data_IF_591415516960
#
_entry.id   IF_591415516960
#
_cell.length_a   1.000
_cell.length_b   1.000
_cell.length_c   1.000
_cell.angle_alpha   90.00
_cell.angle_beta   90.00
_cell.angle_gamma   90.00
#
_symmetry.space_group_name_H-M   'P 1'
#
loop_
_entity.id
_entity.type
_entity.pdbx_description
1 polymer ?
#
# COMPACT_ATOMS: atom_id res chain seq x y z
N UNK A 1 15.61 -44.26 -31.04
CA UNK A 1 16.02 -43.01 -29.86
C UNK A 1 15.23 -42.17 -29.69
N UNK A 2 14.57 -41.23 -30.54
CA UNK A 2 14.15 -40.26 -30.42
C UNK A 2 12.72 -40.25 -29.51
N UNK A 3 12.15 -41.42 -29.92
CA UNK A 3 10.64 -41.60 -29.60
C UNK A 3 10.87 -41.82 -27.72
N UNK A 4 11.75 -42.35 -27.12
CA UNK A 4 12.24 -42.96 -25.93
C UNK A 4 12.80 -41.67 -24.69
N UNK A 5 13.44 -40.54 -25.88
CA UNK A 5 13.86 -39.43 -25.22
C UNK A 5 12.28 -38.49 -25.51
N UNK A 6 11.45 -38.77 -25.99
CA UNK A 6 10.21 -37.72 -25.88
C UNK A 6 8.95 -38.44 -24.75
N UNK A 7 9.05 -39.80 -24.11
CA UNK A 7 8.03 -40.25 -23.50
C UNK A 7 9.15 -39.85 -22.14
N UNK A 8 10.39 -39.82 -22.23
CA UNK A 8 11.07 -39.60 -20.76
C UNK A 8 11.11 -37.93 -20.40
N UNK A 9 11.01 -37.41 -21.21
CA UNK A 9 10.65 -35.60 -21.88
C UNK A 9 8.97 -35.42 -21.08
N UNK A 10 7.84 -36.15 -21.36
CA UNK A 10 6.55 -35.96 -20.70
C UNK A 10 6.72 -36.33 -19.62
N UNK A 11 7.35 -37.63 -19.07
CA UNK A 11 7.36 -38.10 -17.93
C UNK A 11 7.61 -36.73 -17.00
N UNK A 12 9.04 -36.30 -16.99
CA UNK A 12 9.84 -34.87 -16.44
C UNK A 12 8.76 -33.79 -16.56
N UNK A 13 8.18 -33.15 -17.88
CA UNK A 13 6.73 -32.32 -17.73
C UNK A 13 5.85 -32.59 -16.61
N UNK A 14 5.44 -33.75 -16.81
CA UNK A 14 4.29 -34.11 -16.01
C UNK A 14 4.68 -34.62 -13.59
N UNK A 15 6.07 -34.82 -13.78
CA UNK A 15 6.41 -34.80 -12.16
C UNK A 15 6.54 -33.25 -11.99
N UNK A 16 7.50 -32.29 -12.93
CA UNK A 16 7.27 -31.05 -12.63
C UNK A 16 6.06 -30.34 -12.10
N UNK A 17 4.77 -30.58 -12.99
CA UNK A 17 3.85 -30.01 -12.95
C UNK A 17 2.96 -30.16 -11.44
N UNK A 18 3.47 -31.27 -11.10
CA UNK A 18 2.64 -32.13 -9.51
C UNK A 18 3.75 -31.36 -8.27
N UNK A 19 4.57 -31.36 -8.78
CA UNK A 19 5.85 -30.61 -7.69
C UNK A 19 5.06 -29.07 -7.59
N UNK A 20 4.93 -28.15 -9.04
CA UNK A 20 4.98 -27.20 -8.99
C UNK A 20 3.88 -26.10 -7.39
N UNK A 21 2.72 -27.11 -7.42
CA UNK A 21 1.56 -26.93 -6.69
C UNK A 21 2.03 -27.01 -5.55
N UNK A 22 2.82 -27.85 -4.98
CA UNK A 22 3.52 -27.66 -3.61
C UNK A 22 4.17 -26.46 -3.28
N UNK A 23 4.77 -25.69 -4.14
CA UNK A 23 5.13 -24.12 -3.94
C UNK A 23 4.40 -23.24 -3.94
N UNK A 24 3.19 -23.67 -4.65
CA UNK A 24 2.01 -22.51 -4.31
C UNK A 24 1.07 -22.45 -3.28
N UNK A 25 1.09 -23.99 -2.45
CA UNK A 25 0.62 -24.17 -1.60
C UNK A 25 1.03 -23.52 -0.24
N UNK A 26 2.17 -23.82 -0.18
CA UNK A 26 3.45 -23.23 0.78
C UNK A 26 3.77 -21.64 0.53
N UNK A 27 3.27 -20.90 -0.54
CA UNK A 27 3.61 -19.18 -0.21
C UNK A 27 2.06 -18.48 0.11
N UNK A 28 1.24 -19.31 0.77
CA UNK A 28 0.03 -18.72 1.92
C UNK A 28 -0.38 -17.43 0.94
N UNK A 29 -0.91 -17.74 -0.36
CA UNK A 29 -1.55 -16.75 -1.17
C UNK A 29 -2.44 -16.11 -0.35
N UNK A 30 -3.25 -17.14 0.51
CA UNK A 30 -4.46 -16.59 1.33
C UNK A 30 -4.87 -15.47 1.97
N UNK A 31 -3.42 -15.00 2.21
CA UNK A 31 -3.39 -14.23 3.18
C UNK A 31 -4.08 -12.66 2.85
N UNK A 32 -4.53 -11.69 3.62
CA UNK A 32 -4.85 -10.33 3.23
C UNK A 32 -4.21 -9.42 2.71
N UNK A 33 -3.03 -9.88 3.10
CA UNK A 33 -1.85 -8.60 2.34
C UNK A 33 -0.71 -9.43 2.35
N UNK A 34 0.19 -9.36 1.32
CA UNK A 34 1.65 -9.55 1.21
C UNK A 34 2.85 -9.70 2.12
N UNK A 35 2.52 -9.57 3.33
CA UNK A 35 3.25 -9.53 4.58
C UNK A 35 3.11 -10.11 5.53
N UNK A 36 1.83 -11.09 5.46
CA UNK A 36 1.52 -12.20 6.55
C UNK A 36 2.37 -13.14 6.88
N UNK A 37 2.77 -12.60 8.27
CA UNK A 37 3.48 -14.64 9.06
C UNK A 37 5.12 -13.79 9.00
N UNK A 38 5.50 -12.60 9.29
CA UNK A 38 6.32 -12.04 9.57
C UNK A 38 5.75 -11.42 11.21
N UNK A 39 6.04 -12.59 12.53
CA UNK A 39 5.35 -12.26 13.61
C UNK A 39 6.05 -11.25 14.28
N UNK A 40 7.41 -11.03 13.75
CA UNK A 40 8.29 -10.09 14.83
C UNK A 40 7.82 -8.65 13.62
N UNK A 41 7.51 -8.28 12.54
CA UNK A 41 7.20 -7.17 11.92
C UNK A 41 5.92 -6.91 12.55
N UNK A 42 5.32 -7.82 12.70
CA UNK A 42 3.25 -7.73 12.87
C UNK A 42 3.58 -7.15 14.92
N UNK A 43 4.42 -7.82 15.48
CA UNK A 43 4.23 -7.07 16.86
C UNK A 43 5.44 -5.84 17.30
N UNK A 44 6.27 -5.80 16.13
CA UNK A 44 6.12 -3.95 16.23
C UNK A 44 5.37 -2.82 15.93
N UNK A 45 4.65 -3.32 14.71
CA UNK A 45 3.40 -2.50 14.53
C UNK A 45 2.42 -2.33 15.60
N UNK A 46 2.17 -3.09 16.27
CA UNK A 46 0.96 -3.75 17.33
C UNK A 46 1.33 -2.86 18.85
N UNK A 47 2.83 -2.97 18.87
CA UNK A 47 3.51 -2.66 20.57
C UNK A 47 3.45 -1.61 19.91
N UNK A 48 4.22 -0.85 19.34
CA UNK A 48 4.57 0.68 19.24
C UNK A 48 3.75 1.80 20.16
N UNK A 49 3.67 2.42 20.65
CA UNK A 49 2.95 3.29 21.99
C UNK A 49 2.50 4.74 20.74
N UNK A 50 3.39 5.23 20.01
CA UNK A 50 2.86 6.25 19.20
C UNK A 50 3.73 5.82 18.01
N UNK A 51 2.78 5.03 16.94
CA UNK A 51 3.10 4.78 16.10
C UNK A 51 3.27 5.70 14.90
N UNK A 52 2.78 7.19 15.08
CA UNK A 52 2.46 8.04 14.13
C UNK A 52 3.34 9.34 14.31
N UNK A 53 4.40 10.02 13.21
CA UNK A 53 4.66 11.20 13.69
C UNK A 53 4.14 12.53 14.59
N UNK A 54 4.84 13.16 15.05
CA UNK A 54 4.42 14.42 15.73
C UNK A 54 3.16 15.09 14.85
N UNK A 55 3.85 15.47 13.48
CA UNK A 55 3.04 15.93 12.72
C UNK A 55 1.98 15.34 12.45
N UNK A 56 1.16 13.81 12.86
CA UNK A 56 -0.10 13.82 12.31
C UNK A 56 -0.62 13.94 13.42
N UNK A 57 -0.52 14.31 14.22
CA UNK A 57 -1.02 14.82 15.48
C UNK A 57 -1.55 16.40 15.13
N UNK A 58 -0.93 16.38 14.27
CA UNK A 58 -1.45 18.80 13.95
C UNK A 58 -2.80 18.46 13.07
N UNK A 59 -4.07 18.53 14.02
CA UNK A 59 -5.10 18.64 13.40
C UNK A 59 -5.42 20.36 13.13
N UNK A 60 -3.98 20.69 13.12
CA UNK A 60 -4.07 22.51 12.39
C UNK A 60 -3.87 22.55 10.83
N UNK A 61 -5.43 22.94 10.26
CA UNK A 61 -5.28 23.32 8.83
C UNK A 61 -4.92 24.48 8.47
N UNK A 62 -3.92 24.76 8.11
CA UNK A 62 -3.53 25.93 7.82
C UNK A 62 -4.93 26.53 6.22
N UNK A 63 -5.30 27.65 7.10
CA UNK A 63 -6.19 28.11 5.65
C UNK A 63 -6.33 29.32 5.56
N UNK A 64 -6.30 30.01 4.17
CA UNK A 64 -6.32 31.62 3.66
C UNK A 64 -7.68 31.71 3.53
N UNK A 65 -8.03 32.82 4.31
CA UNK A 65 -9.27 33.68 4.36
C UNK A 65 -9.81 33.64 3.11
N UNK A 66 -9.18 34.27 2.06
CA UNK A 66 -9.80 34.55 0.49
C UNK A 66 -10.22 33.08 0.30
N UNK A 67 -9.64 31.49 0.27
CA UNK A 67 -9.91 30.10 0.01
C UNK A 67 -11.46 30.18 0.99
N UNK A 68 -11.19 30.39 2.05
CA UNK A 68 -12.02 29.76 2.83
C UNK A 68 -13.53 30.94 2.40
N UNK A 69 -13.44 32.33 2.59
CA UNK A 69 -14.70 33.62 1.59
C UNK A 69 -15.23 32.67 0.27
N UNK A 70 -14.12 32.58 -0.52
CA UNK A 70 -14.37 31.63 -2.33
C UNK A 70 -15.17 30.28 -1.74
N UNK A 71 -15.12 29.56 -1.13
CA UNK A 71 -15.29 28.26 -0.72
C UNK A 71 -17.16 28.83 0.15
N UNK A 72 -17.29 29.10 1.31
CA UNK A 72 -18.50 30.19 1.89
C UNK A 72 -19.58 30.42 0.68
N UNK A 73 -19.31 31.03 -0.32
CA UNK A 73 -19.67 31.60 -1.32
C UNK A 73 -19.94 30.83 -2.62
N UNK A 74 -19.42 29.90 -3.11
CA UNK A 74 -19.53 29.03 -3.92
C UNK A 74 -20.77 28.22 -3.15
N UNK A 75 -21.02 27.64 -1.98
CA UNK A 75 -21.85 26.93 -1.07
C UNK A 75 -23.31 27.71 -1.01
N UNK A 76 -22.91 29.02 -0.78
CA UNK A 76 -24.35 29.91 -0.46
C UNK A 76 -24.93 30.63 -1.75
N UNK A 77 -24.13 30.42 -3.11
CA UNK A 77 -24.68 30.90 -4.13
C UNK A 77 -25.22 30.47 -4.91
N UNK A 78 -25.45 28.96 -4.83
CA UNK A 78 -26.00 27.56 -5.39
C UNK A 78 -25.30 27.15 -6.69
N UNK A 79 -24.88 26.44 -6.24
CA UNK A 79 -24.23 25.03 -7.96
C UNK A 79 -23.43 25.07 -8.06
N UNK A 80 -22.12 26.08 -8.10
CA UNK A 80 -21.06 25.79 -8.61
C UNK A 80 -20.10 24.81 -7.91
N UNK A 81 -19.80 23.87 -9.56
CA UNK A 81 -18.50 23.04 -9.13
C UNK A 81 -17.98 23.01 -7.68
N UNK A 82 -17.52 21.53 -6.60
CA UNK A 82 -17.09 22.12 -5.43
C UNK A 82 -15.77 21.93 -6.00
N UNK A 83 -15.04 23.51 -5.39
CA UNK A 83 -14.00 23.69 -5.13
C UNK A 83 -12.84 22.89 -4.44
N UNK A 84 -12.59 22.00 -5.44
CA UNK A 84 -11.41 20.82 -4.82
C UNK A 84 -10.39 21.64 -4.07
N UNK A 85 -10.17 21.82 -3.32
CA UNK A 85 -9.11 22.42 -2.00
C UNK A 85 -8.29 21.52 -2.17
N UNK A 86 -7.46 21.71 -3.01
CA UNK A 86 -6.04 21.21 -3.66
C UNK A 86 -5.18 21.60 -2.43
N UNK A 87 -4.99 20.87 -1.37
CA UNK A 87 -3.81 21.25 -0.03
C UNK A 87 -2.69 21.46 -0.99
N UNK A 88 -2.06 22.91 -0.71
CA UNK A 88 -0.55 23.14 -1.35
C UNK A 88 0.58 22.09 -1.40
N UNK A 89 0.96 22.13 -2.39
CA UNK A 89 1.75 21.09 -3.13
C UNK A 89 3.14 20.80 -2.27
N UNK A 90 3.39 21.11 -1.21
CA UNK A 90 4.14 20.68 -0.04
C UNK A 90 3.71 19.95 1.00
N UNK A 91 2.22 19.32 0.98
CA UNK A 91 1.86 18.70 2.54
C UNK A 91 2.60 17.51 2.08
N UNK A 92 3.48 16.73 1.61
CA UNK A 92 3.82 15.57 1.31
C UNK A 92 5.13 15.04 0.51
N UNK A 93 6.35 15.05 1.85
CA UNK A 93 7.81 15.12 1.41
C UNK A 93 8.79 15.30 2.22
N UNK A 94 8.63 14.41 3.38
CA UNK A 94 10.06 14.98 4.13
C UNK A 94 9.68 13.63 5.26
N UNK A 95 10.23 12.18 4.32
CA UNK A 95 10.72 10.52 4.77
C UNK A 95 12.13 10.84 4.79
N UNK A 96 13.06 11.38 4.68
CA UNK A 96 14.19 12.08 5.17
C UNK A 96 15.13 11.97 6.02
N UNK A 97 15.31 10.99 7.61
CA UNK A 97 16.26 11.41 8.28
C UNK A 97 17.59 11.43 8.07
N UNK A 98 18.39 12.98 8.37
CA UNK A 98 20.00 12.35 8.15
C UNK A 98 20.46 11.79 9.21
N UNK A 99 21.02 10.96 9.00
CA UNK A 99 22.29 10.02 9.71
C UNK A 99 22.73 10.74 10.76
N UNK A 100 23.23 10.68 11.53
CA UNK A 100 24.53 10.66 12.43
C UNK A 100 25.09 9.57 13.32
#
# INVERSE_FOLDING_TARGET
MLLLRSRRALLVLAATSLVSGCADYMNHRDTITFGVGNAVEANKAIHIQDPFPRVARNTHIATDGKVVHRAIRSYQGGGGAPAFVIPPAGAGGNGAMPGN
#
